data_IF_232328183140
#
_entry.id   IF_232328183140
#
_cell.length_a   1.000
_cell.length_b   1.000
_cell.length_c   1.000
_cell.angle_alpha   90.00
_cell.angle_beta   90.00
_cell.angle_gamma   90.00
#
_symmetry.space_group_name_H-M   'P 1'
#
loop_
_entity.id
_entity.type
_entity.pdbx_description
1 polymer ?
#
# COMPACT_ATOMS: atom_id res chain seq x y z
N UNK A 1 3.45 -11.64 -57.61
CA UNK A 1 3.12 -10.11 -58.41
C UNK A 1 1.26 -10.29 -58.43
N UNK A 2 0.89 -9.39 -58.20
CA UNK A 2 -0.74 -9.09 -57.92
C UNK A 2 -0.90 -8.38 -57.18
N UNK A 3 -1.05 -7.21 -57.11
CA UNK A 3 -1.96 -5.88 -57.25
C UNK A 3 -3.08 -5.90 -56.19
N UNK A 4 -3.44 -4.86 -55.31
CA UNK A 4 -4.14 -3.97 -55.27
C UNK A 4 -5.94 -4.19 -54.83
N UNK A 5 -6.58 -4.12 -54.46
CA UNK A 5 -7.61 -3.68 -54.49
C UNK A 5 -8.60 -3.02 -53.25
N UNK A 6 -8.50 -1.77 -53.10
CA UNK A 6 -9.68 -1.27 -52.63
C UNK A 6 -11.16 -1.53 -51.86
N UNK A 7 -11.86 -1.58 -50.96
CA UNK A 7 -13.38 -1.93 -50.72
C UNK A 7 -13.56 -0.89 -50.21
N UNK A 8 -13.75 0.48 -49.60
CA UNK A 8 -14.80 1.50 -49.05
C UNK A 8 -15.96 1.64 -49.54
N UNK A 9 -17.32 1.40 -48.59
CA UNK A 9 -18.37 1.78 -48.44
C UNK A 9 -19.29 0.86 -48.34
N UNK A 10 -20.41 0.99 -47.62
CA UNK A 10 -21.86 1.42 -47.35
C UNK A 10 -22.57 1.43 -46.56
N UNK A 11 -22.96 2.19 -45.92
CA UNK A 11 -24.31 2.99 -45.39
C UNK A 11 -25.34 2.09 -45.50
N UNK A 12 -26.33 1.30 -44.99
CA UNK A 12 -27.63 0.80 -44.81
C UNK A 12 -28.09 1.21 -43.74
N UNK A 13 -29.72 2.50 -43.84
CA UNK A 13 -30.65 2.38 -42.76
C UNK A 13 -31.44 1.42 -42.83
N UNK A 14 -31.96 1.22 -42.24
CA UNK A 14 -33.55 0.37 -41.93
C UNK A 14 -33.89 0.91 -40.79
N UNK A 15 -35.52 1.27 -40.96
CA UNK A 15 -36.34 1.94 -40.59
C UNK A 15 -37.55 1.04 -39.85
N UNK A 16 -38.31 1.53 -38.50
CA UNK A 16 -39.61 1.82 -37.85
C UNK A 16 -40.49 0.34 -37.86
N UNK A 17 -41.19 0.09 -36.79
CA UNK A 17 -42.14 -0.07 -36.34
C UNK A 17 -42.66 -0.97 -35.40
N UNK A 18 -42.80 -0.36 -34.27
CA UNK A 18 -44.25 0.22 -33.46
C UNK A 18 -45.20 -1.34 -32.85
N UNK A 19 -45.52 -1.79 -32.17
CA UNK A 19 -46.90 -2.01 -31.56
C UNK A 19 -46.80 -2.41 -29.78
N UNK A 20 -47.35 -1.69 -29.30
CA UNK A 20 -48.38 -1.67 -27.91
C UNK A 20 -48.02 -2.76 -26.96
N UNK A 21 -48.16 -2.21 -25.71
CA UNK A 21 -48.72 -2.25 -24.82
C UNK A 21 -48.13 -2.65 -23.36
N UNK A 22 -48.41 -1.64 -22.17
CA UNK A 22 -49.24 -1.32 -21.19
C UNK A 22 -49.15 -0.25 -20.20
N UNK A 23 -50.29 -0.04 -19.85
CA UNK A 23 -50.19 1.02 -19.18
C UNK A 23 -50.71 0.04 -17.50
N UNK A 24 -49.78 0.88 -16.41
CA UNK A 24 -49.95 0.55 -15.23
C UNK A 24 -49.23 1.36 -14.12
N UNK A 25 -49.90 2.34 -13.77
CA UNK A 25 -49.78 2.80 -12.13
C UNK A 25 -48.75 3.09 -11.92
N UNK A 26 -48.39 4.19 -11.69
CA UNK A 26 -47.22 5.07 -10.61
C UNK A 26 -47.94 4.76 -9.28
N UNK A 27 -47.35 3.85 -8.80
CA UNK A 27 -47.47 3.56 -7.19
C UNK A 27 -46.24 4.51 -6.38
N UNK A 28 -46.57 4.90 -5.59
CA UNK A 28 -45.72 6.10 -4.81
C UNK A 28 -45.35 5.17 -3.49
N UNK A 29 -44.11 4.63 -3.19
CA UNK A 29 -43.70 4.34 -1.96
C UNK A 29 -44.50 5.13 -0.72
N UNK A 30 -45.26 4.38 -0.15
CA UNK A 30 -45.71 4.33 1.01
C UNK A 30 -44.81 4.37 2.02
N UNK A 31 -44.53 5.46 3.05
CA UNK A 31 -44.11 5.68 4.40
C UNK A 31 -44.31 4.45 5.29
N UNK A 32 -43.94 3.11 5.10
CA UNK A 32 -43.98 2.22 5.97
C UNK A 32 -42.98 2.52 7.33
N UNK A 33 -44.17 2.87 8.47
CA UNK A 33 -43.76 3.16 9.87
C UNK A 33 -43.56 1.60 10.80
N UNK A 34 -42.64 0.87 9.91
CA UNK A 34 -42.28 -0.39 10.36
C UNK A 34 -41.83 -0.34 12.11
N UNK A 35 -42.69 -0.63 12.59
CA UNK A 35 -42.04 -1.08 14.09
C UNK A 35 -41.90 -2.19 14.17
N UNK A 36 -40.09 -2.06 13.93
CA UNK A 36 -39.62 -3.06 14.00
C UNK A 36 -38.67 -3.08 15.40
N UNK A 37 -39.23 -4.38 15.72
CA UNK A 37 -38.35 -4.69 17.24
C UNK A 37 -37.00 -4.62 17.04
N UNK A 38 -36.05 -3.39 17.35
CA UNK A 38 -35.00 -3.59 17.45
C UNK A 38 -34.24 -5.09 18.51
N UNK A 39 -33.94 -5.99 17.80
CA UNK A 39 -33.00 -6.91 18.97
C UNK A 39 -31.85 -6.11 19.13
N UNK A 40 -31.34 -5.28 19.74
CA UNK A 40 -29.75 -4.77 20.32
C UNK A 40 -29.45 -5.96 20.72
N UNK A 41 -28.67 -6.45 19.69
CA UNK A 41 -27.67 -7.72 20.02
C UNK A 41 -26.28 -6.67 20.40
N UNK A 42 -26.45 -5.82 21.65
CA UNK A 42 -25.05 -5.72 22.11
C UNK A 42 -24.00 -6.32 21.77
N UNK A 43 -23.12 -6.53 20.85
CA UNK A 43 -22.22 -7.03 20.60
C UNK A 43 -21.19 -5.86 21.52
N UNK A 44 -21.07 -6.61 22.96
CA UNK A 44 -19.84 -6.06 23.74
C UNK A 44 -18.71 -6.36 22.96
N UNK A 45 -18.10 -5.14 23.25
CA UNK A 45 -16.71 -5.18 22.83
C UNK A 45 -16.23 -6.10 23.07
N UNK A 46 -15.47 -6.90 22.91
CA UNK A 46 -13.96 -8.30 23.70
C UNK A 46 -13.37 -7.28 23.77
N UNK A 47 -13.14 -8.05 25.45
CA UNK A 47 -12.31 -7.04 26.08
C UNK A 47 -10.71 -7.20 24.90
N UNK A 48 -10.04 -5.74 24.65
CA UNK A 48 -9.03 -6.03 23.88
C UNK A 48 -8.22 -6.75 25.23
N UNK A 49 -7.48 -7.49 24.96
CA UNK A 49 -6.57 -8.04 25.75
C UNK A 49 -5.34 -7.53 25.67
N UNK A 50 -4.68 -6.93 26.87
CA UNK A 50 -3.39 -5.63 26.48
C UNK A 50 -2.50 -6.79 26.08
N UNK A 51 -2.12 -5.69 24.92
CA UNK A 51 -1.28 -6.06 23.91
C UNK A 51 0.01 -6.71 24.64
N UNK A 52 -0.16 -8.11 24.76
CA UNK A 52 1.52 -8.64 25.44
C UNK A 52 2.78 -7.77 24.56
N UNK A 53 3.36 -7.21 25.70
CA UNK A 53 4.58 -6.72 25.37
C UNK A 53 5.51 -7.23 24.31
N UNK A 54 6.18 -7.28 22.61
CA UNK A 54 6.24 -7.18 21.94
C UNK A 54 7.92 -7.49 22.19
N UNK A 55 8.56 -8.95 21.73
CA UNK A 55 9.90 -9.02 22.32
C UNK A 55 10.73 -8.93 20.70
N UNK A 56 11.11 -7.96 20.41
CA UNK A 56 11.95 -7.46 19.70
C UNK A 56 13.13 -8.00 19.39
N UNK A 57 14.08 -8.58 20.17
CA UNK A 57 14.99 -9.42 19.69
C UNK A 57 14.25 -10.54 19.10
N UNK A 58 13.10 -11.23 19.73
CA UNK A 58 12.64 -12.35 18.40
C UNK A 58 12.74 -12.00 17.58
N UNK A 59 11.07 -11.24 17.23
CA UNK A 59 11.14 -10.54 16.03
C UNK A 59 12.51 -10.34 14.74
N UNK A 60 13.39 -9.39 15.56
CA UNK A 60 14.77 -9.06 14.65
C UNK A 60 14.98 -10.43 14.40
N UNK A 61 15.08 -11.50 14.82
CA UNK A 61 15.91 -12.96 14.98
C UNK A 61 14.89 -13.75 13.18
N UNK A 62 13.44 -13.79 13.42
CA UNK A 62 13.31 -13.96 12.28
C UNK A 62 12.90 -13.22 11.49
N UNK A 63 13.32 -12.02 11.19
CA UNK A 63 13.06 -11.04 9.95
C UNK A 63 14.72 -11.30 9.28
N UNK A 64 15.43 -10.51 10.33
CA UNK A 64 16.63 -11.23 10.10
C UNK A 64 16.99 -12.94 8.85
N UNK A 65 16.49 -13.87 9.44
CA UNK A 65 16.12 -15.17 8.70
C UNK A 65 14.99 -14.95 7.50
N UNK A 66 13.98 -14.84 7.64
CA UNK A 66 13.19 -13.91 6.49
C UNK A 66 13.93 -13.36 5.57
N UNK A 67 14.64 -12.26 5.89
CA UNK A 67 15.25 -11.62 4.69
C UNK A 67 16.67 -12.13 4.17
N UNK A 68 17.38 -13.40 4.66
CA UNK A 68 18.51 -13.62 4.00
C UNK A 68 18.89 -13.47 2.64
N UNK A 69 17.73 -13.89 1.47
CA UNK A 69 17.70 -14.06 0.43
C UNK A 69 17.22 -12.69 -0.21
N UNK A 70 16.36 -11.72 0.15
CA UNK A 70 15.83 -10.30 -0.18
C UNK A 70 16.50 -9.15 -0.27
N UNK A 71 17.11 -9.45 -1.43
CA UNK A 71 18.14 -8.42 -1.67
C UNK A 71 18.18 -7.05 -1.79
N UNK A 72 18.64 -6.30 -0.83
CA UNK A 72 19.32 -5.16 -0.65
C UNK A 72 18.17 -4.11 0.70
N UNK A 73 17.44 -5.42 1.73
CA UNK A 73 16.82 -4.52 2.19
C UNK A 73 17.91 -4.54 3.84
N UNK A 74 18.20 -3.65 4.57
CA UNK A 74 19.26 -3.24 5.41
C UNK A 74 18.34 -3.35 7.05
N UNK A 75 18.10 -4.34 7.49
CA UNK A 75 17.35 -4.65 9.18
C UNK A 75 18.71 -4.03 9.96
N UNK A 76 18.41 -3.06 10.61
CA UNK A 76 18.97 -2.11 11.29
C UNK A 76 18.82 -3.06 13.00
N UNK A 77 19.38 -2.72 13.89
CA UNK A 77 19.26 -3.30 15.25
C UNK A 77 17.90 -2.73 16.07
N UNK A 78 17.59 -3.78 16.97
CA UNK A 78 16.34 -4.01 17.76
C UNK A 78 16.36 -2.96 18.60
N UNK A 79 15.44 -1.88 18.44
CA UNK A 79 15.69 -0.93 19.49
C UNK A 79 14.68 -1.22 20.70
N UNK A 80 14.35 -0.91 22.10
CA UNK A 80 13.50 -1.24 22.62
C UNK A 80 11.92 -0.50 22.17
N UNK A 81 11.73 -0.12 21.50
CA UNK A 81 10.14 0.49 21.00
C UNK A 81 10.12 -0.14 19.72
N UNK A 82 10.91 -0.81 18.70
CA UNK A 82 10.73 -1.38 17.51
C UNK A 82 11.98 -1.79 17.01
N UNK A 83 11.28 -2.02 15.49
CA UNK A 83 12.70 -2.26 14.75
C UNK A 83 12.80 -1.11 13.36
N UNK A 84 13.83 -1.23 12.52
CA UNK A 84 13.81 0.20 11.32
C UNK A 84 14.78 -1.00 10.79
N UNK A 85 13.87 -1.02 9.49
CA UNK A 85 14.34 -1.54 8.07
C UNK A 85 14.46 -0.50 7.01
N UNK A 86 15.45 -0.12 6.37
CA UNK A 86 15.73 0.81 5.02
C UNK A 86 15.77 -0.11 4.12
N UNK A 87 15.28 0.11 2.86
CA UNK A 87 15.19 -0.58 1.51
C UNK A 87 15.70 0.78 0.72
N UNK A 88 16.69 0.17 -0.31
CA UNK A 88 16.91 1.49 -1.03
C UNK A 88 16.11 1.45 -2.56
N UNK A 89 15.80 2.34 -3.05
CA UNK A 89 14.66 3.11 -3.69
C UNK A 89 15.27 1.84 -5.16
N UNK A 90 16.37 1.76 -5.25
CA UNK A 90 17.14 0.62 -6.86
C UNK A 90 16.71 -0.58 -6.63
N UNK A 91 16.50 -0.85 -5.34
CA UNK A 91 16.10 -2.38 -5.06
C UNK A 91 14.45 -2.38 -5.54
N UNK A 92 13.48 -1.48 -4.52
CA UNK A 92 12.14 -1.16 -4.97
C UNK A 92 11.55 -1.08 -5.94
N UNK A 93 12.23 0.35 -6.36
CA UNK A 93 11.29 1.26 -7.51
C UNK A 93 12.38 1.03 -8.53
N UNK A 94 11.48 1.72 -9.95
CA UNK A 94 12.11 2.34 -11.00
C UNK A 94 12.27 4.00 -11.00
N UNK A 95 13.27 4.53 -11.27
CA UNK A 95 13.68 5.46 -11.36
C UNK A 95 12.14 6.79 -11.86
N UNK A 96 11.70 7.88 -11.02
CA UNK A 96 10.38 8.76 -10.90
C UNK A 96 9.37 7.52 -10.77
N UNK A 97 9.24 6.58 -10.40
CA UNK A 97 8.11 5.64 -10.46
C UNK A 97 7.86 5.22 -8.56
N UNK A 98 6.55 5.12 -8.65
CA UNK A 98 5.94 4.33 -7.30
C UNK A 98 5.34 2.98 -7.50
N UNK A 99 5.78 2.17 -8.59
CA UNK A 99 5.43 1.04 -9.07
C UNK A 99 6.18 -0.21 -7.99
N UNK A 100 6.31 -0.81 -7.37
CA UNK A 100 7.25 -1.60 -6.02
C UNK A 100 7.53 -2.76 -7.15
N UNK A 101 8.96 -3.11 -7.43
CA UNK A 101 9.55 -4.05 -8.21
C UNK A 101 9.23 -5.72 -7.47
N UNK A 102 9.30 -6.49 -8.37
CA UNK A 102 9.85 -7.75 -7.83
C UNK A 102 10.61 -8.37 -6.60
N UNK A 103 11.46 -7.35 -6.59
CA UNK A 103 12.43 -7.31 -5.36
C UNK A 103 11.88 -6.47 -4.18
N UNK A 104 11.26 -5.74 -4.22
CA UNK A 104 10.39 -5.30 -3.06
C UNK A 104 9.74 -6.08 -2.47
N UNK A 105 8.26 -6.85 -3.05
CA UNK A 105 7.50 -7.74 -2.69
C UNK A 105 8.32 -8.94 -1.99
N UNK A 106 8.78 -9.45 -2.85
CA UNK A 106 9.74 -10.94 -2.39
C UNK A 106 10.14 -10.17 -0.57
N UNK A 107 10.68 -8.48 -0.20
CA UNK A 107 11.01 -8.19 1.23
C UNK A 107 10.04 -8.01 1.74
N UNK A 108 8.87 -7.67 1.68
CA UNK A 108 7.52 -7.46 1.87
C UNK A 108 7.06 -8.92 2.51
N UNK A 109 6.69 -9.48 1.36
CA UNK A 109 6.32 -10.72 1.62
C UNK A 109 7.07 -11.44 2.57
N UNK A 110 8.50 -10.91 2.83
CA UNK A 110 9.14 -11.79 4.48
C UNK A 110 8.73 -11.11 5.47
N UNK A 111 7.74 -10.06 5.23
CA UNK A 111 7.39 -9.38 6.75
C UNK A 111 5.61 -9.70 7.02
N UNK A 112 5.39 -10.66 6.32
CA UNK A 112 3.85 -10.93 6.09
C UNK A 112 3.61 -12.03 7.23
N UNK A 113 4.56 -13.00 7.34
CA UNK A 113 4.12 -13.73 8.33
C UNK A 113 4.57 -13.52 9.74
N UNK A 114 6.22 -12.59 9.79
CA UNK A 114 5.96 -12.20 11.44
C UNK A 114 5.33 -11.24 11.79
N UNK A 115 4.60 -10.52 11.00
CA UNK A 115 3.36 -9.61 11.48
C UNK A 115 1.87 -9.73 11.70
N UNK A 116 1.52 -10.88 10.62
CA UNK A 116 0.72 -11.98 11.04
C UNK A 116 0.22 -12.64 12.29
N UNK A 117 1.10 -13.40 12.50
CA UNK A 117 1.52 -13.44 14.56
C UNK A 117 1.11 -12.47 15.52
N UNK A 118 1.48 -11.26 14.89
CA UNK A 118 1.57 -10.02 15.95
C UNK A 118 0.68 -8.81 15.54
N UNK A 119 -0.29 -8.87 16.19
CA UNK A 119 -1.71 -7.89 15.95
C UNK A 119 -1.60 -6.90 16.47
N UNK A 120 -0.61 -6.80 17.69
CA UNK A 120 -0.19 -5.41 18.20
C UNK A 120 1.30 -4.91 17.44
N UNK A 121 1.73 -5.23 16.51
CA UNK A 121 2.78 -4.66 15.74
C UNK A 121 2.24 -3.77 14.66
N UNK A 122 2.52 -2.47 14.62
CA UNK A 122 1.99 -1.16 14.10
C UNK A 122 3.51 -1.16 12.84
N UNK A 123 2.71 -1.03 11.64
CA UNK A 123 4.06 -0.60 10.64
C UNK A 123 4.18 1.39 10.24
N UNK A 124 5.17 1.37 9.83
CA UNK A 124 4.99 2.98 9.99
C UNK A 124 6.22 2.87 8.78
N UNK A 125 5.70 3.70 7.55
CA UNK A 125 6.45 3.30 6.04
C UNK A 125 6.78 5.22 5.62
N UNK A 126 7.86 5.21 5.50
CA UNK A 126 8.42 7.02 5.26
C UNK A 126 9.11 6.46 4.14
N UNK A 127 8.64 7.67 3.48
CA UNK A 127 9.40 7.38 1.72
C UNK A 127 10.62 8.29 1.93
N UNK A 128 11.45 8.60 1.35
CA UNK A 128 12.79 9.70 0.78
C UNK A 128 13.21 9.30 -0.21
N UNK A 129 13.44 10.64 -0.68
CA UNK A 129 14.61 11.05 -2.36
C UNK A 129 15.74 11.38 -2.12
N UNK A 130 16.54 11.64 -3.20
CA UNK A 130 17.28 12.92 -3.04
C UNK A 130 17.07 14.43 -3.25
N UNK A 131 18.15 15.16 -3.31
CA UNK A 131 17.89 16.43 -3.95
C UNK A 131 17.71 16.79 -5.00
N UNK A 132 17.30 16.02 -5.92
CA UNK A 132 17.31 15.80 -7.28
C UNK A 132 15.80 15.94 -7.51
N UNK A 133 15.66 17.30 -8.53
CA UNK A 133 14.03 17.97 -8.76
C UNK A 133 13.81 18.77 -7.86
N UNK A 134 12.23 18.76 -8.09
CA UNK A 134 11.27 20.20 -7.43
C UNK A 134 10.89 19.00 -5.56
N UNK A 135 11.13 19.97 -4.73
CA UNK A 135 10.90 19.81 -3.20
C UNK A 135 9.43 19.21 -3.20
N UNK A 136 8.38 19.76 -3.99
CA UNK A 136 7.38 19.28 -4.37
C UNK A 136 7.04 18.32 -4.70
N UNK A 137 7.50 17.86 -5.95
CA UNK A 137 7.41 16.63 -6.48
C UNK A 137 8.54 15.48 -6.19
N UNK A 138 9.41 15.33 -5.66
CA UNK A 138 9.85 14.58 -4.58
C UNK A 138 9.40 13.77 -3.42
N UNK A 139 8.90 15.00 -2.32
CA UNK A 139 7.19 15.03 -1.24
C UNK A 139 6.22 13.77 -2.49
N UNK A 140 5.64 14.29 -3.47
CA UNK A 140 4.76 13.55 -3.94
C UNK A 140 5.02 12.46 -4.35
N UNK A 141 6.41 11.86 -4.84
CA UNK A 141 6.56 10.82 -4.97
C UNK A 141 7.17 10.28 -3.72
N UNK A 142 7.66 10.61 -2.78
CA UNK A 142 7.77 10.16 -1.86
C UNK A 142 6.43 9.40 -0.92
N UNK A 143 5.38 10.35 -1.10
CA UNK A 143 4.17 9.68 -0.35
C UNK A 143 3.56 8.49 -1.36
N UNK A 144 3.86 8.53 -2.70
CA UNK A 144 3.10 7.22 -3.22
C UNK A 144 4.06 5.84 -2.86
N UNK A 145 5.41 6.25 -3.37
CA UNK A 145 5.89 4.71 -2.70
C UNK A 145 5.97 4.28 -1.52
N UNK A 146 5.56 5.37 -0.95
CA UNK A 146 4.83 4.78 0.54
C UNK A 146 3.60 3.87 0.50
N UNK A 147 3.24 5.33 -0.07
CA UNK A 147 1.40 4.32 -0.17
C UNK A 147 1.58 3.26 -1.03
N UNK A 148 2.43 3.14 -1.88
CA UNK A 148 2.70 1.56 -2.77
C UNK A 148 2.81 0.42 -1.91
N UNK A 149 3.59 0.53 -0.88
CA UNK A 149 4.14 -0.78 0.44
C UNK A 149 2.98 -1.01 1.15
N UNK A 150 2.57 0.20 1.37
CA UNK A 150 1.33 0.41 2.59
C UNK A 150 0.00 -0.56 1.82
N UNK A 151 -0.19 -0.41 0.25
CA UNK A 151 -1.33 -0.96 -0.01
C UNK A 151 -1.13 -2.39 -0.82
N UNK A 152 0.27 -2.68 -0.61
CA UNK A 152 1.39 -4.27 -0.99
C UNK A 152 0.95 -4.97 0.17
N UNK A 153 1.06 -4.31 1.67
CA UNK A 153 1.09 -5.32 2.62
C UNK A 153 -0.44 -4.94 3.14
N UNK A 154 -1.18 -3.91 2.78
CA UNK A 154 -2.69 -4.67 3.09
C UNK A 154 -3.65 -5.53 2.43
N UNK A 155 -3.03 -5.72 1.03
CA UNK A 155 -3.32 -6.90 -0.28
C UNK A 155 -2.63 -8.08 0.29
N UNK A 156 -2.05 -8.21 1.42
CA UNK A 156 -1.54 -9.91 2.19
C UNK A 156 -1.82 -9.91 3.32
N UNK A 157 -3.05 -9.16 3.44
CA UNK A 157 -3.93 -9.13 4.78
C UNK A 157 -3.55 -8.48 6.27
N UNK A 158 -2.28 -7.70 5.78
CA UNK A 158 -2.31 -6.72 7.22
C UNK A 158 -3.58 -5.58 7.52
N UNK A 159 -4.13 -5.84 8.76
CA UNK A 159 -5.54 -4.23 8.76
C UNK A 159 -4.71 -3.11 8.46
N UNK A 160 -5.31 -2.70 8.20
CA UNK A 160 -5.30 -1.08 7.69
C UNK A 160 -4.97 0.16 8.51
N UNK A 161 -5.48 -0.60 9.75
CA UNK A 161 -5.27 0.32 11.11
C UNK A 161 -4.10 0.56 11.78
N UNK A 162 -3.10 -0.80 11.53
CA UNK A 162 -1.65 -0.74 11.81
C UNK A 162 -0.68 -0.63 11.06
N UNK A 163 -0.94 -0.04 9.96
CA UNK A 163 -0.28 0.57 8.90
C UNK A 163 -0.64 2.33 8.51
N UNK A 164 0.67 2.86 8.83
CA UNK A 164 0.77 4.18 8.51
C UNK A 164 1.67 4.44 7.15
N UNK A 165 0.98 5.07 5.93
CA UNK A 165 2.07 5.85 5.16
C UNK A 165 2.39 7.36 4.86
N UNK A 166 3.84 7.55 5.31
CA UNK A 166 4.30 9.33 5.44
C UNK A 166 5.19 9.36 4.12
N UNK A 167 5.65 10.40 3.84
CA UNK A 167 6.50 10.79 2.95
C UNK A 167 7.19 12.59 3.05
N UNK A 168 8.79 11.87 3.12
CA UNK A 168 9.64 13.08 3.53
C UNK A 168 10.30 13.77 2.57
N UNK A 169 10.30 13.64 1.55
CA UNK A 169 10.88 13.59 0.37
C UNK A 169 12.33 13.79 0.61
N UNK A 170 13.37 15.04 0.13
CA UNK A 170 14.53 15.42 0.80
C UNK A 170 14.78 15.98 1.87
N UNK A 171 13.51 16.00 2.70
CA UNK A 171 13.95 16.68 4.12
C UNK A 171 14.55 16.54 5.15
N UNK A 172 14.98 14.88 5.26
CA UNK A 172 15.82 14.01 5.72
C UNK A 172 16.74 13.45 5.64
N UNK A 173 17.93 13.87 5.31
CA UNK A 173 18.78 13.16 4.40
C UNK A 173 19.50 12.78 5.29
N UNK A 174 20.17 11.83 4.87
CA UNK A 174 21.00 10.28 5.80
C UNK A 174 22.40 10.27 5.08
N UNK A 175 22.88 10.93 4.01
CA UNK A 175 24.17 11.48 3.56
C UNK A 175 24.01 12.34 2.99
N UNK A 176 25.52 12.75 2.69
CA UNK A 176 25.55 14.01 1.82
C UNK A 176 25.02 14.02 -0.01
N UNK A 177 24.02 15.18 -0.54
CA UNK A 177 24.02 15.44 -1.51
C UNK A 177 24.80 15.91 -2.60
N UNK A 178 25.85 15.86 -2.39
CA UNK A 178 26.93 16.77 -3.09
C UNK A 178 27.51 15.20 -3.91
N UNK A 179 27.25 14.20 -3.91
CA UNK A 179 28.06 13.31 -4.86
C UNK A 179 26.93 11.79 -5.05
N UNK A 180 26.97 11.55 -6.25
CA UNK A 180 25.94 10.45 -6.44
C UNK A 180 25.88 9.12 -5.61
N UNK A 181 27.15 8.73 -5.58
CA UNK A 181 27.63 7.68 -4.26
C UNK A 181 26.36 7.90 -3.01
N UNK A 182 27.01 9.31 -2.72
CA UNK A 182 26.39 9.41 -1.28
C UNK A 182 24.69 9.92 -1.55
N UNK A 183 24.21 10.56 -2.25
CA UNK A 183 22.93 10.69 -2.66
C UNK A 183 22.09 9.14 -2.74
N UNK A 184 22.29 7.87 -3.59
CA UNK A 184 21.60 6.87 -3.40
C UNK A 184 21.48 6.37 -2.53
N UNK A 185 22.07 6.50 -1.50
CA UNK A 185 21.46 6.39 -0.32
C UNK A 185 20.40 6.75 0.45
N UNK A 186 20.30 8.45 0.10
CA UNK A 186 18.90 9.18 0.20
C UNK A 186 18.01 8.69 -0.23
N UNK A 187 17.82 8.15 -1.26
CA UNK A 187 16.43 7.23 -2.13
C UNK A 187 16.60 6.24 -1.65
N UNK A 188 16.01 6.04 -0.33
CA UNK A 188 14.87 4.91 0.30
C UNK A 188 13.41 4.89 0.62
N UNK A 189 13.26 4.08 1.05
CA UNK A 189 12.13 3.55 1.70
C UNK A 189 12.61 2.86 3.29
N UNK A 190 11.81 3.52 4.56
CA UNK A 190 11.84 2.99 5.62
C UNK A 190 11.02 2.11 5.72
N UNK A 191 10.67 1.07 6.70
CA UNK A 191 9.61 0.57 7.18
C UNK A 191 9.95 0.18 8.70
N UNK A 192 9.33 1.22 9.76
CA UNK A 192 9.59 0.85 11.18
C UNK A 192 8.81 0.45 11.81
N UNK A 193 8.82 -0.80 12.45
CA UNK A 193 8.17 -1.70 12.81
C UNK A 193 7.99 -1.38 14.90
N UNK A 194 6.94 -1.27 15.31
CA UNK A 194 6.86 -0.28 16.80
C UNK A 194 5.53 -1.05 17.25
N UNK A 195 4.64 -0.79 18.19
CA UNK A 195 3.57 -0.72 18.74
C UNK A 195 2.59 0.87 18.78
N UNK A 196 1.46 1.12 18.47
CA UNK A 196 0.57 1.97 18.88
C UNK A 196 1.17 2.21 20.57
N UNK A 197 1.36 3.29 21.41
CA UNK A 197 1.60 3.75 22.42
C UNK A 197 0.05 4.28 22.87
#
# INVERSE_FOLDING_TARGET
MCTFQICVRALAACSAALLLAACATTDAPQHQTGTGSYSSTTTTPRPTAPASKVDWPVLHKELATALRDAAGAELGEPTASGIHLRIPVSNGFASGSAEPRPALTKVLDSLVAPLGSRPQVTVKIVGHTDSQGSEMYNLQLSIQRAEAVMEYLRSRGIAYERLAADGKGEMEPIADNAKEATRARNRRVEIILGTTQ
#
